data_IF_737918089287
#
_entry.id   IF_737918089287
#
_cell.length_a   1.000
_cell.length_b   1.000
_cell.length_c   1.000
_cell.angle_alpha   90.00
_cell.angle_beta   90.00
_cell.angle_gamma   90.00
#
_symmetry.space_group_name_H-M   'P 1'
#
loop_
_entity.id
_entity.type
_entity.pdbx_description
1 polymer ?
#
# COMPACT_ATOMS: atom_id res chain seq x y z
N UNK A 1 4.58 -1.27 23.29
CA UNK A 1 4.55 -0.21 21.91
C UNK A 1 5.22 -0.23 20.97
N UNK A 2 5.09 -0.29 19.81
CA UNK A 2 6.06 -0.54 18.81
C UNK A 2 6.88 0.55 18.15
N UNK A 3 8.42 0.86 18.15
CA UNK A 3 9.18 1.33 17.55
C UNK A 3 9.71 1.12 16.44
N UNK A 4 10.10 2.02 15.88
CA UNK A 4 10.35 1.66 14.50
C UNK A 4 11.68 2.62 13.94
N UNK A 5 12.55 1.69 13.15
CA UNK A 5 14.00 2.67 13.05
C UNK A 5 13.19 3.34 12.04
N UNK A 6 13.73 4.43 11.33
CA UNK A 6 13.58 5.24 9.89
C UNK A 6 13.85 4.79 9.21
N UNK A 7 14.27 3.30 8.53
CA UNK A 7 14.17 2.32 7.88
C UNK A 7 12.41 2.16 7.09
N UNK A 8 12.46 1.45 8.31
CA UNK A 8 11.42 0.59 8.39
C UNK A 8 10.29 1.46 8.67
N UNK A 9 9.96 2.72 9.02
CA UNK A 9 9.11 3.50 8.54
C UNK A 9 9.17 4.40 7.68
N UNK A 10 10.08 4.17 6.82
CA UNK A 10 10.20 4.91 5.48
C UNK A 10 9.71 3.91 4.55
N UNK A 11 10.07 2.79 4.89
CA UNK A 11 9.34 1.67 3.79
C UNK A 11 8.00 1.31 3.89
N UNK A 12 7.39 1.68 5.66
CA UNK A 12 6.15 1.26 5.35
C UNK A 12 5.21 2.58 4.92
N UNK A 13 5.89 4.09 4.98
CA UNK A 13 5.63 4.81 4.20
C UNK A 13 5.49 5.38 2.75
N UNK A 14 6.41 4.37 2.37
CA UNK A 14 6.55 4.42 0.55
C UNK A 14 7.37 5.61 -0.11
N UNK A 15 8.61 5.91 0.81
CA UNK A 15 9.24 6.95 1.15
C UNK A 15 10.45 6.49 1.24
N UNK A 16 11.42 7.59 0.89
CA UNK A 16 12.99 7.35 1.59
C UNK A 16 13.04 7.95 3.00
N UNK A 17 14.42 6.78 3.10
CA UNK A 17 14.94 7.24 4.52
C UNK A 17 14.78 8.89 4.51
N UNK A 18 15.71 9.35 3.73
CA UNK A 18 15.75 11.21 4.19
C UNK A 18 14.74 11.82 4.04
N UNK A 19 13.48 11.61 3.87
CA UNK A 19 12.00 11.88 3.72
C UNK A 19 11.85 11.66 5.08
N UNK A 20 11.86 10.66 5.72
CA UNK A 20 11.69 10.30 6.89
C UNK A 20 12.38 10.94 7.91
N UNK A 21 13.75 11.27 7.50
CA UNK A 21 14.57 12.07 8.47
C UNK A 21 13.97 13.46 8.43
N UNK A 22 14.03 14.12 7.44
CA UNK A 22 12.86 15.51 7.14
C UNK A 22 12.08 15.25 8.39
N UNK A 23 10.72 14.28 8.15
CA UNK A 23 9.79 14.70 9.03
C UNK A 23 9.82 14.88 10.55
N UNK A 24 11.11 14.04 10.88
CA UNK A 24 11.35 13.90 12.29
C UNK A 24 12.23 15.65 12.35
N UNK A 25 13.40 15.76 11.71
CA UNK A 25 13.52 16.75 12.01
C UNK A 25 12.70 18.23 11.99
N UNK A 26 11.35 18.48 11.37
CA UNK A 26 10.41 18.99 11.20
C UNK A 26 9.33 19.15 12.14
N UNK A 27 9.83 18.43 13.11
CA UNK A 27 8.72 18.14 13.94
C UNK A 27 7.38 17.38 13.93
N UNK A 28 6.92 16.92 12.45
CA UNK A 28 6.15 16.55 12.10
C UNK A 28 5.98 15.25 12.28
N UNK A 29 6.48 13.92 12.77
CA UNK A 29 6.72 13.00 13.31
C UNK A 29 7.86 12.97 14.51
N UNK A 30 6.83 12.80 15.88
CA UNK A 30 7.88 12.58 16.89
C UNK A 30 9.13 11.61 17.04
N UNK A 31 10.14 12.44 17.28
CA UNK A 31 11.49 12.02 17.25
C UNK A 31 11.38 11.09 18.85
N UNK A 32 11.92 9.84 18.83
CA UNK A 32 11.84 8.79 19.67
C UNK A 32 13.15 7.75 20.30
N UNK A 33 13.57 7.54 20.97
CA UNK A 33 14.59 6.92 21.08
C UNK A 33 15.02 5.37 21.55
N UNK A 34 15.10 4.25 20.78
CA UNK A 34 15.52 3.02 21.44
C UNK A 34 16.16 2.73 22.30
N UNK A 35 16.45 1.27 23.42
CA UNK A 35 17.27 1.01 24.22
C UNK A 35 18.71 1.18 24.10
N UNK A 36 18.68 1.66 22.91
CA UNK A 36 20.62 1.45 22.57
C UNK A 36 20.60 3.14 22.41
N UNK A 37 19.70 3.91 22.07
CA UNK A 37 20.15 5.71 22.01
C UNK A 37 20.03 5.62 20.43
N UNK A 38 19.45 4.80 19.62
CA UNK A 38 18.88 4.85 18.28
C UNK A 38 17.39 5.89 18.21
N UNK A 39 17.55 6.71 16.97
CA UNK A 39 16.70 7.14 16.42
C UNK A 39 15.66 6.54 16.15
N UNK A 40 14.45 6.32 16.46
CA UNK A 40 12.94 5.81 16.31
C UNK A 40 11.85 6.27 16.28
N UNK A 41 10.75 5.82 15.60
CA UNK A 41 9.89 6.83 15.41
C UNK A 41 8.65 5.95 16.00
N UNK A 42 7.82 6.10 17.42
CA UNK A 42 6.83 5.18 17.64
C UNK A 42 5.77 4.93 16.71
N UNK A 43 4.98 3.47 16.24
CA UNK A 43 4.67 2.74 15.28
C UNK A 43 2.95 3.79 15.60
N UNK A 44 2.23 4.35 16.75
CA UNK A 44 1.14 5.13 16.70
C UNK A 44 1.14 6.35 16.02
N UNK A 45 2.12 6.97 16.17
CA UNK A 45 2.41 8.74 15.56
C UNK A 45 2.50 8.04 14.03
N UNK A 46 3.43 7.75 13.95
CA UNK A 46 3.64 6.88 12.57
C UNK A 46 1.93 6.82 11.84
N UNK A 47 1.35 5.96 12.14
CA UNK A 47 -0.03 5.70 12.23
C UNK A 47 -1.09 6.95 12.16
N UNK A 48 -0.97 7.72 13.26
CA UNK A 48 -1.52 9.23 13.38
C UNK A 48 -0.84 9.93 11.78
N UNK A 49 0.48 10.17 11.72
CA UNK A 49 0.44 11.01 10.24
C UNK A 49 -0.17 10.52 8.87
N UNK A 50 -0.01 9.28 8.94
CA UNK A 50 -0.47 8.50 7.54
C UNK A 50 -2.24 8.87 7.60
N UNK A 51 -2.92 8.46 8.70
CA UNK A 51 -4.60 9.01 8.64
C UNK A 51 -4.87 10.29 8.01
N UNK A 52 -4.11 11.55 8.00
CA UNK A 52 -4.78 12.41 7.32
C UNK A 52 -4.04 13.10 6.00
N UNK A 53 -3.52 11.77 5.26
CA UNK A 53 -2.70 12.10 4.05
C UNK A 53 -3.50 10.83 3.03
N UNK A 54 -4.66 11.72 2.31
CA UNK A 54 -4.90 10.91 0.73
C UNK A 54 -3.66 10.94 -0.18
N UNK A 55 -2.71 10.17 -0.29
CA UNK A 55 -1.73 9.79 -1.42
C UNK A 55 -2.01 9.64 -2.94
N UNK A 56 -3.28 9.48 -3.12
CA UNK A 56 -3.43 8.25 -4.03
C UNK A 56 -3.99 9.66 -5.17
N UNK A 57 -3.35 9.12 -6.73
CA UNK A 57 -3.94 9.38 -7.96
C UNK A 57 -5.55 9.33 -7.84
N UNK A 58 -5.92 10.82 -8.09
CA UNK A 58 -7.50 10.85 -8.61
C UNK A 58 -8.08 9.50 -9.07
N UNK A 59 -9.41 9.08 -8.33
CA UNK A 59 -9.53 7.57 -8.99
C UNK A 59 -10.91 8.09 -10.65
N UNK A 60 -10.23 7.41 -11.58
CA UNK A 60 -10.40 7.64 -13.12
C UNK A 60 -12.24 7.54 -13.23
N UNK A 61 -12.57 6.16 -12.34
CA UNK A 61 -13.78 5.76 -12.74
C UNK A 61 -15.11 6.14 -12.93
N UNK A 62 -15.29 7.15 -11.66
CA UNK A 62 -16.51 7.49 -11.37
C UNK A 62 -17.43 6.95 -10.91
N UNK A 63 -16.84 5.88 -10.53
CA UNK A 63 -17.90 4.46 -10.00
C UNK A 63 -18.52 4.87 -8.24
N UNK A 64 -19.10 4.90 -8.12
CA UNK A 64 -19.70 4.77 -6.63
C UNK A 64 -19.59 3.50 -5.71
N UNK A 65 -19.00 3.01 -5.25
CA UNK A 65 -18.58 1.64 -4.70
C UNK A 65 -18.48 1.63 -3.62
N UNK A 66 -19.22 0.48 -2.21
CA UNK A 66 -18.48 0.45 -1.40
C UNK A 66 -17.56 -0.11 -0.98
N UNK A 67 -16.61 -0.90 -1.92
CA UNK A 67 -14.98 -1.30 -1.72
C UNK A 67 -13.99 -0.33 -1.26
N UNK A 68 -13.60 -0.53 -0.08
CA UNK A 68 -12.77 0.74 0.49
C UNK A 68 -11.91 0.65 0.12
N UNK A 69 -11.12 -0.32 -0.58
CA UNK A 69 -9.80 -0.06 -1.08
C UNK A 69 -9.64 0.11 -2.51
N UNK A 70 -9.15 0.82 -3.39
CA UNK A 70 -8.93 1.20 -4.77
C UNK A 70 -7.50 1.77 -5.05
N UNK A 71 -7.45 0.67 -5.79
CA UNK A 71 -5.91 0.72 -6.35
C UNK A 71 -5.88 1.31 -7.79
N UNK A 72 -5.67 2.46 -8.03
CA UNK A 72 -5.77 2.83 -9.37
C UNK A 72 -4.28 2.91 -10.25
N UNK A 73 -4.22 2.28 -10.88
CA UNK A 73 -2.73 1.37 -11.51
C UNK A 73 -2.75 1.42 -13.29
N UNK A 74 -2.15 0.80 -13.53
CA UNK A 74 -1.86 0.52 -14.97
C UNK A 74 -1.68 -0.56 -15.41
N UNK A 75 -2.10 -1.51 -16.23
CA UNK A 75 -1.84 -3.09 -16.12
C UNK A 75 -0.59 -3.21 -16.92
N UNK A 76 -0.05 -3.81 -16.14
CA UNK A 76 1.22 -4.51 -16.52
C UNK A 76 1.52 -5.74 -17.23
N UNK A 77 0.61 -6.90 -16.72
CA UNK A 77 0.62 -8.08 -17.44
C UNK A 77 -0.87 -8.70 -17.35
N UNK A 78 -1.14 -9.25 -18.53
CA UNK A 78 -2.31 -9.79 -18.88
C UNK A 78 -2.39 -11.32 -19.07
N UNK A 79 -3.15 -12.54 -18.72
CA UNK A 79 -2.74 -14.19 -19.29
C UNK A 79 -3.96 -14.50 -19.30
N UNK A 80 -4.73 -14.53 -20.41
CA UNK A 80 -5.92 -15.35 -20.55
C UNK A 80 -5.69 -16.89 -20.98
N UNK A 81 -6.04 -17.52 -20.14
CA UNK A 81 -6.44 -18.94 -20.48
C UNK A 81 -7.74 -20.00 -19.93
N UNK A 82 -8.16 -20.21 -21.12
CA UNK A 82 -9.89 -20.82 -21.29
C UNK A 82 -10.71 -19.65 -20.83
N UNK A 83 -11.50 -20.39 -19.61
CA UNK A 83 -12.93 -19.12 -18.88
C UNK A 83 -11.67 -18.19 -18.34
N UNK A 84 -10.34 -18.77 -17.39
CA UNK A 84 -10.01 -17.47 -16.41
C UNK A 84 -8.53 -16.74 -17.06
N UNK A 85 -8.42 -15.55 -16.58
CA UNK A 85 -7.64 -14.54 -17.07
C UNK A 85 -6.93 -14.02 -15.38
N UNK A 86 -5.64 -13.82 -15.67
CA UNK A 86 -5.02 -13.10 -14.58
C UNK A 86 -4.53 -11.86 -14.93
N UNK A 87 -5.20 -10.49 -14.56
CA UNK A 87 -4.17 -9.39 -14.83
C UNK A 87 -3.45 -8.49 -13.59
N UNK A 88 -2.33 -8.18 -14.01
CA UNK A 88 -1.36 -7.46 -13.33
C UNK A 88 -1.52 -6.10 -13.02
N UNK A 89 -1.73 -5.26 -12.35
CA UNK A 89 -2.01 -4.09 -12.27
C UNK A 89 -0.64 -3.75 -11.48
N UNK A 90 0.57 -2.51 -11.88
CA UNK A 90 1.20 -1.34 -11.37
C UNK A 90 0.52 -0.17 -10.31
N UNK A 91 -0.12 -0.32 -9.17
CA UNK A 91 -0.78 0.83 -8.56
C UNK A 91 0.08 1.51 -7.24
N UNK A 92 0.97 2.63 -7.61
CA UNK A 92 2.08 3.52 -7.18
C UNK A 92 3.00 1.85 -6.62
N UNK A 93 3.37 1.89 -5.30
CA UNK A 93 4.39 1.23 -5.11
C UNK A 93 4.08 -0.38 -5.06
N UNK A 94 2.62 -0.44 -5.27
CA UNK A 94 1.99 -1.63 -5.13
C UNK A 94 2.44 -2.49 -6.17
N UNK A 95 1.91 -3.73 -6.34
CA UNK A 95 1.73 -4.71 -7.41
C UNK A 95 0.50 -5.43 -6.66
N UNK A 96 -0.55 -5.50 -7.79
CA UNK A 96 -2.02 -5.68 -7.34
C UNK A 96 -1.97 -6.77 -8.68
N UNK A 97 -2.62 -8.54 -8.32
CA UNK A 97 -3.09 -9.71 -9.39
C UNK A 97 -4.99 -9.66 -8.79
N UNK A 98 -5.45 -9.61 -10.03
CA UNK A 98 -6.62 -9.90 -9.96
C UNK A 98 -6.87 -11.17 -10.62
N UNK A 99 -7.60 -12.03 -10.32
CA UNK A 99 -7.92 -13.23 -11.08
C UNK A 99 -9.59 -13.02 -11.48
N UNK A 100 -9.71 -13.27 -12.67
CA UNK A 100 -11.17 -12.70 -13.10
C UNK A 100 -11.65 -13.63 -14.18
N UNK A 101 -12.84 -13.54 -15.11
CA UNK A 101 -13.24 -14.43 -15.82
C UNK A 101 -12.24 -13.31 -17.58
N UNK A 102 -12.21 -14.43 -17.77
CA UNK A 102 -11.74 -14.37 -19.84
C UNK A 102 -12.82 -13.11 -20.31
N UNK A 103 -13.95 -13.37 -20.03
CA UNK A 103 -15.04 -12.78 -20.73
C UNK A 103 -14.88 -11.65 -19.66
N UNK A 104 -14.97 -10.88 -18.60
CA UNK A 104 -14.89 -9.79 -18.24
C UNK A 104 -13.31 -8.79 -18.36
N UNK A 105 -12.55 -9.88 -18.84
CA UNK A 105 -11.41 -8.89 -19.73
C UNK A 105 -11.22 -8.47 -20.66
N UNK A 106 -12.46 -9.08 -21.59
CA UNK A 106 -12.80 -8.66 -22.76
C UNK A 106 -13.84 -7.80 -23.02
N UNK A 107 -14.75 -7.78 -22.04
CA UNK A 107 -15.78 -6.74 -22.32
C UNK A 107 -15.63 -5.77 -21.85
N UNK A 108 -14.25 -5.63 -20.77
CA UNK A 108 -13.70 -4.30 -19.69
C UNK A 108 -12.68 -3.64 -21.00
N UNK A 109 -12.33 -4.48 -22.21
CA UNK A 109 -11.36 -4.17 -22.69
C UNK A 109 -10.04 -4.00 -22.07
N UNK A 110 -9.74 -4.68 -21.14
CA UNK A 110 -8.34 -4.77 -21.20
C UNK A 110 -7.63 -5.07 -21.65
N UNK A 111 -5.86 -4.49 -21.59
CA UNK A 111 -4.66 -4.68 -22.34
C UNK A 111 -3.80 -3.84 -21.80
N UNK A 112 -2.54 -4.43 -22.15
CA UNK A 112 -1.42 -3.86 -21.38
C UNK A 112 -1.72 -2.84 -21.69
N UNK A 113 -1.02 -1.90 -20.39
CA UNK A 113 -1.47 -0.46 -20.71
C UNK A 113 -2.27 0.19 -20.53
N UNK A 114 -3.33 -0.53 -20.40
CA UNK A 114 -4.61 0.32 -19.61
C UNK A 114 -4.63 0.89 -18.30
N UNK A 115 -5.24 1.86 -18.40
CA UNK A 115 -5.88 2.31 -16.89
C UNK A 115 -6.68 1.65 -16.17
N UNK A 116 -6.67 1.03 -14.67
CA UNK A 116 -7.85 0.47 -14.30
C UNK A 116 -8.04 0.42 -12.75
N UNK A 117 -8.67 0.52 -12.14
CA UNK A 117 -8.59 0.33 -10.92
C UNK A 117 -8.99 -1.00 -9.75
N UNK A 118 -8.38 -1.45 -9.58
CA UNK A 118 -8.60 -2.80 -8.54
C UNK A 118 -9.49 -2.23 -7.10
N UNK A 119 -10.32 -2.39 -7.33
CA UNK A 119 -11.50 -2.54 -5.55
C UNK A 119 -11.17 -3.49 -5.31
N UNK A 120 -11.09 -3.36 -3.92
CA UNK A 120 -11.09 -4.59 -3.20
C UNK A 120 -12.08 -4.26 -1.70
N UNK A 121 -13.32 -5.15 -1.45
CA UNK A 121 -13.61 -5.08 -0.70
C UNK A 121 -13.25 -5.37 0.72
N UNK A 122 -13.41 -4.27 1.48
CA UNK A 122 -12.65 -4.18 3.36
C UNK A 122 -12.81 -5.76 3.72
N UNK A 123 -14.23 -5.89 4.11
CA UNK A 123 -13.70 -7.43 4.25
C UNK A 123 -13.56 -8.76 4.07
N UNK A 124 -12.46 -8.62 2.68
CA UNK A 124 -11.53 -9.57 1.66
C UNK A 124 -10.01 -9.46 2.39
N UNK A 125 -9.66 -8.15 3.03
CA UNK A 125 -8.52 -7.76 3.62
C UNK A 125 -8.35 -8.09 5.15
N UNK A 126 -7.16 -9.72 4.84
CA UNK A 126 -6.41 -9.63 6.51
C UNK A 126 -5.24 -8.96 6.67
N UNK A 127 -5.52 -8.96 8.12
CA UNK A 127 -4.43 -7.59 8.80
C UNK A 127 -3.48 -8.76 9.05
N UNK A 128 -1.84 -8.64 9.10
CA UNK A 128 -1.15 -9.66 9.57
C UNK A 128 0.00 -8.58 10.16
N UNK A 129 0.88 -9.21 11.68
CA UNK A 129 1.46 -8.66 11.91
C UNK A 129 2.89 -9.39 11.73
N UNK A 130 4.45 -8.73 11.51
CA UNK A 130 5.29 -9.53 11.64
C UNK A 130 5.54 -10.37 13.48
N UNK A 131 6.17 -11.71 13.25
CA UNK A 131 6.26 -12.62 14.57
C UNK A 131 7.25 -11.89 15.64
N UNK A 132 6.92 -11.76 16.52
CA UNK A 132 8.08 -10.58 17.47
C UNK A 132 9.15 -11.81 17.38
N UNK A 133 10.24 -11.12 17.37
CA UNK A 133 12.02 -11.77 16.99
C UNK A 133 11.82 -12.30 18.92
N UNK A 134 12.21 -13.54 18.60
CA UNK A 134 12.72 -14.24 19.77
C UNK A 134 13.59 -13.62 20.79
N UNK A 135 13.63 -13.21 22.07
CA UNK A 135 14.43 -13.08 22.83
C UNK A 135 14.31 -11.16 23.15
N UNK A 136 13.51 -10.56 22.84
CA UNK A 136 12.91 -9.20 23.18
C UNK A 136 12.19 -9.67 24.72
N UNK A 137 12.33 -9.68 25.81
CA UNK A 137 11.64 -9.47 27.28
C UNK A 137 12.26 -8.08 27.75
#
# INVERSE_FOLDING_TARGET
MTTLRIRDAARYLGVSDDTVRRLVEAGTLPRSEDAAGRTVVLGKDLAAYVRGRDTGLDDPSGVRSSARNRFVGIVTDLVVDGVVAQVELQAGPNRVVSLMTSEAVRDLGLEVGSVAVASVKATMVTVEVPDRPEGAR
#
